data_IF_621616437918
#
_entry.id   IF_621616437918
#
_cell.length_a   1.000
_cell.length_b   1.000
_cell.length_c   1.000
_cell.angle_alpha   90.00
_cell.angle_beta   90.00
_cell.angle_gamma   90.00
#
_symmetry.space_group_name_H-M   'P 1'
#
loop_
_entity.id
_entity.type
_entity.pdbx_description
1 polymer ?
#
# COMPACT_ATOMS: atom_id res chain seq x y z
N UNK A 1 -11.72 -20.56 34.06
CA UNK A 1 -10.78 -19.94 35.24
C UNK A 1 -9.45 -19.45 35.00
N UNK A 2 -8.51 -19.92 33.73
CA UNK A 2 -7.65 -19.94 33.77
C UNK A 2 -7.33 -18.12 33.66
N UNK A 3 -8.50 -17.53 33.14
CA UNK A 3 -8.10 -15.93 33.19
C UNK A 3 -8.02 -15.53 34.14
N UNK A 4 -8.58 -15.37 35.74
CA UNK A 4 -8.62 -15.16 36.85
C UNK A 4 -7.00 -15.38 37.39
N UNK A 5 -6.69 -16.70 36.72
CA UNK A 5 -5.06 -17.08 37.42
C UNK A 5 -4.01 -16.52 36.86
N UNK A 6 -4.19 -16.62 35.39
CA UNK A 6 -3.43 -15.75 34.57
C UNK A 6 -2.82 -14.16 35.10
N UNK A 7 -4.04 -12.92 34.91
CA UNK A 7 -3.88 -12.01 35.31
C UNK A 7 -3.44 -11.90 37.19
N UNK A 8 -3.89 -12.85 37.93
CA UNK A 8 -3.05 -12.56 39.45
C UNK A 8 -1.80 -13.00 38.99
N UNK A 9 -1.27 -14.39 38.54
CA UNK A 9 0.50 -14.40 37.93
C UNK A 9 0.95 -13.50 37.93
N UNK A 10 0.31 -12.46 36.18
CA UNK A 10 0.65 -10.80 35.35
C UNK A 10 0.76 -10.34 36.64
N UNK A 11 -0.18 -9.84 37.56
CA UNK A 11 0.21 -8.66 38.61
C UNK A 11 1.29 -8.80 39.42
N UNK A 12 1.52 -10.60 39.97
CA UNK A 12 2.63 -10.40 40.81
C UNK A 12 4.06 -10.13 40.29
N UNK A 13 4.27 -10.17 38.98
CA UNK A 13 5.70 -10.14 38.42
C UNK A 13 5.52 -8.38 37.60
N UNK A 14 4.62 -8.18 36.74
CA UNK A 14 4.43 -6.78 36.76
C UNK A 14 3.71 -5.98 37.05
N UNK A 15 2.82 -5.92 38.38
CA UNK A 15 1.98 -5.09 38.63
C UNK A 15 0.67 -4.91 37.72
N UNK A 16 0.11 -3.50 37.66
CA UNK A 16 -1.35 -3.23 36.85
C UNK A 16 -1.11 -3.59 35.63
N UNK A 17 0.19 -3.69 34.33
CA UNK A 17 0.22 -3.77 33.54
C UNK A 17 0.19 -5.16 32.72
N UNK A 18 0.99 -5.85 33.55
CA UNK A 18 0.89 -7.74 34.26
C UNK A 18 -0.25 -8.39 34.55
N UNK A 19 -1.21 -7.00 34.89
CA UNK A 19 -2.66 -8.05 35.35
C UNK A 19 -3.47 -7.78 34.17
N UNK A 20 -3.42 -6.86 33.25
CA UNK A 20 -4.06 -6.92 32.06
C UNK A 20 -3.41 -8.23 30.92
N UNK A 21 -2.25 -7.97 30.92
CA UNK A 21 -1.79 -9.13 30.01
C UNK A 21 -1.98 -11.01 30.09
N UNK A 22 -2.29 -10.68 31.62
CA UNK A 22 -2.38 -12.43 32.06
C UNK A 22 -3.85 -12.13 32.15
N UNK A 23 -4.86 -11.30 32.27
CA UNK A 23 -6.20 -11.78 31.43
C UNK A 23 -6.24 -12.55 30.24
N UNK A 24 -5.77 -11.55 29.51
CA UNK A 24 -6.09 -11.58 27.71
C UNK A 24 -5.52 -12.82 27.38
N UNK A 25 -4.63 -13.21 27.89
CA UNK A 25 -3.74 -14.97 27.89
C UNK A 25 -4.45 -15.45 28.35
N UNK A 26 -4.76 -15.39 29.51
CA UNK A 26 -5.38 -16.92 30.24
C UNK A 26 -7.49 -16.54 29.82
N UNK A 27 -7.87 -15.69 28.92
CA UNK A 27 -9.09 -15.50 28.27
C UNK A 27 -9.09 -16.28 27.19
N UNK A 28 -7.71 -16.05 26.39
CA UNK A 28 -7.45 -17.26 25.34
C UNK A 28 -7.32 -18.64 25.62
N UNK A 29 -6.70 -18.97 26.35
CA UNK A 29 -6.38 -19.87 26.59
C UNK A 29 -7.80 -20.66 27.54
N UNK A 30 -8.80 -20.02 28.43
CA UNK A 30 -10.41 -20.21 28.79
C UNK A 30 -11.23 -20.61 27.72
N UNK A 31 -10.86 -20.07 26.32
CA UNK A 31 -11.56 -19.94 25.01
C UNK A 31 -11.62 -21.14 24.21
N UNK A 32 -10.04 -21.93 24.48
CA UNK A 32 -9.62 -22.80 23.40
C UNK A 32 -9.86 -23.64 24.25
N UNK A 33 -9.90 -24.08 25.35
CA UNK A 33 -11.05 -25.61 26.49
C UNK A 33 -12.06 -25.49 26.06
N UNK A 34 -12.96 -24.61 26.04
CA UNK A 34 -14.55 -24.09 25.83
C UNK A 34 -15.16 -24.07 23.91
N UNK A 35 -14.67 -25.47 23.08
CA UNK A 35 -15.49 -25.67 22.47
C UNK A 35 -15.92 -24.14 21.37
N UNK A 36 -14.86 -23.79 20.83
CA UNK A 36 -15.39 -22.59 19.41
C UNK A 36 -16.50 -23.34 18.36
N UNK A 37 -17.40 -21.96 18.53
CA UNK A 37 -18.49 -22.00 18.23
C UNK A 37 -20.02 -21.33 17.91
N UNK A 38 -19.71 -21.53 19.17
CA UNK A 38 -21.41 -19.91 18.98
C UNK A 38 -21.32 -18.64 20.03
N UNK A 39 -20.09 -18.06 20.55
CA UNK A 39 -20.19 -17.04 21.37
C UNK A 39 -18.95 -15.82 20.27
N UNK A 40 -18.41 -16.28 19.48
CA UNK A 40 -18.07 -15.13 18.37
C UNK A 40 -18.64 -14.98 17.48
N UNK A 41 -19.71 -15.25 17.10
CA UNK A 41 -20.71 -14.72 16.40
C UNK A 41 -21.53 -14.00 17.02
N UNK A 42 -21.57 -13.84 17.93
CA UNK A 42 -22.50 -12.81 18.93
C UNK A 42 -21.95 -11.29 19.28
N UNK A 43 -20.52 -11.47 19.07
CA UNK A 43 -19.84 -10.35 19.47
C UNK A 43 -19.37 -9.64 18.08
N UNK A 44 -19.13 -9.90 16.93
CA UNK A 44 -18.74 -9.17 15.55
C UNK A 44 -20.11 -9.17 14.98
N UNK A 45 -21.17 -8.90 15.29
CA UNK A 45 -22.43 -8.04 14.31
C UNK A 45 -21.94 -6.50 13.76
N UNK A 46 -20.92 -6.95 12.98
CA UNK A 46 -21.01 -6.03 11.87
C UNK A 46 -20.63 -6.71 10.53
N UNK A 47 -21.41 -6.84 9.40
CA UNK A 47 -20.45 -7.73 8.74
C UNK A 47 -19.69 -6.40 7.36
N UNK A 48 -18.28 -6.85 7.96
CA UNK A 48 -17.06 -6.59 7.49
C UNK A 48 -17.49 -7.54 6.18
N UNK A 49 -17.56 -7.23 5.04
CA UNK A 49 -17.21 -6.95 3.77
C UNK A 49 -15.52 -7.60 3.59
N UNK A 50 -15.33 -8.74 3.55
CA UNK A 50 -14.17 -8.51 3.57
C UNK A 50 -14.45 -8.76 1.54
N UNK A 51 -13.40 -8.03 1.41
CA UNK A 51 -13.12 -8.01 -0.49
C UNK A 51 -12.68 -9.32 -0.73
N UNK A 52 -13.39 -10.38 -1.62
CA UNK A 52 -13.12 -10.99 -2.19
C UNK A 52 -12.00 -10.96 -3.03
N UNK A 53 -10.81 -11.28 -2.30
CA UNK A 53 -9.34 -11.04 -2.94
C UNK A 53 -9.29 -11.40 -4.58
N UNK A 54 -10.37 -12.07 -5.07
CA UNK A 54 -10.63 -12.03 -6.64
C UNK A 54 -10.68 -10.33 -6.90
N UNK A 55 -11.67 -9.89 -6.36
CA UNK A 55 -12.12 -8.31 -6.66
C UNK A 55 -11.57 -6.90 -6.24
N UNK A 56 -10.63 -7.32 -5.46
CA UNK A 56 -9.21 -6.36 -5.37
C UNK A 56 -8.37 -6.36 -6.73
N UNK A 57 -8.29 -8.07 -7.31
CA UNK A 57 -7.11 -7.98 -7.92
C UNK A 57 -7.74 -7.63 -9.38
N UNK A 58 -9.07 -7.59 -9.61
CA UNK A 58 -9.92 -7.21 -11.02
C UNK A 58 -9.89 -6.24 -10.87
N UNK A 59 -10.12 -5.00 -9.75
CA UNK A 59 -10.44 -3.68 -9.96
C UNK A 59 -8.91 -3.04 -9.63
N UNK A 60 -7.73 -3.90 -9.52
CA UNK A 60 -6.23 -3.17 -10.03
C UNK A 60 -5.60 -3.51 -10.66
N UNK A 61 -6.20 -4.89 -12.08
CA UNK A 61 -6.00 -4.78 -13.02
C UNK A 61 -6.86 -3.54 -14.00
N UNK A 62 -8.30 -3.24 -13.54
CA UNK A 62 -8.85 -2.26 -14.53
C UNK A 62 -7.96 -0.70 -13.86
N UNK A 63 -7.52 -0.76 -13.18
CA UNK A 63 -6.77 0.51 -13.38
C UNK A 63 -5.82 0.61 -14.06
N UNK A 64 -5.15 -0.30 -14.04
CA UNK A 64 -3.52 -0.62 -15.37
C UNK A 64 -4.28 -0.36 -15.98
N UNK A 65 -5.21 -0.73 -16.44
CA UNK A 65 -5.50 -0.78 -17.80
C UNK A 65 -6.04 0.16 -18.55
N UNK A 66 -6.87 1.42 -17.71
CA UNK A 66 -6.90 2.84 -17.60
C UNK A 66 -5.57 3.91 -17.68
N UNK A 67 -4.69 3.42 -17.19
CA UNK A 67 -3.09 4.29 -17.66
C UNK A 67 -2.91 3.90 -18.75
N UNK A 68 -2.57 2.25 -19.08
CA UNK A 68 -2.20 1.53 -20.23
C UNK A 68 -2.74 2.35 -21.73
N UNK A 69 -3.85 2.63 -21.60
CA UNK A 69 -4.69 3.39 -22.77
C UNK A 69 -4.82 4.59 -22.61
N UNK A 70 -3.96 5.51 -21.66
CA UNK A 70 -4.34 6.87 -21.35
C UNK A 70 -3.44 8.00 -22.49
N UNK A 71 -2.57 6.76 -22.95
CA UNK A 71 -2.08 7.84 -24.29
C UNK A 71 -2.39 7.54 -25.55
N UNK A 72 -3.49 6.40 -25.44
CA UNK A 72 -3.70 5.80 -26.94
C UNK A 72 -3.14 4.59 -27.28
N UNK A 73 -1.81 4.15 -26.81
CA UNK A 73 -1.12 3.37 -27.48
C UNK A 73 -0.73 1.96 -26.34
N UNK A 74 -0.79 0.95 -26.63
CA UNK A 74 -0.94 -0.09 -25.50
C UNK A 74 0.32 -0.61 -25.78
N UNK A 75 1.18 -0.54 -24.49
CA UNK A 75 2.71 -0.94 -24.88
C UNK A 75 2.68 -2.09 -24.42
N UNK A 76 3.44 -3.15 -25.02
CA UNK A 76 3.94 -5.01 -24.82
C UNK A 76 4.85 -4.38 -23.65
N UNK A 77 5.43 -3.75 -22.96
CA UNK A 77 6.36 -3.50 -21.92
C UNK A 77 5.53 -3.66 -20.73
N UNK A 78 4.68 -2.48 -20.58
CA UNK A 78 3.22 -2.19 -19.61
C UNK A 78 2.99 -3.45 -19.63
N UNK A 79 2.20 -4.05 -20.22
CA UNK A 79 1.47 -5.51 -19.97
C UNK A 79 2.13 -7.01 -19.34
N UNK A 80 3.36 -6.32 -20.19
CA UNK A 80 4.29 -7.35 -19.18
C UNK A 80 4.83 -7.20 -18.06
N UNK A 81 4.86 -5.76 -17.72
CA UNK A 81 5.07 -5.37 -16.29
C UNK A 81 4.18 -5.82 -15.32
N UNK A 82 2.84 -5.70 -16.04
CA UNK A 82 1.43 -6.06 -15.42
C UNK A 82 1.34 -7.45 -14.91
N UNK A 83 1.46 -8.25 -15.83
CA UNK A 83 1.81 -9.69 -15.54
C UNK A 83 2.83 -10.52 -14.57
N UNK A 84 3.91 -9.85 -15.08
CA UNK A 84 4.83 -10.41 -14.29
C UNK A 84 4.54 -9.69 -12.86
N UNK A 85 3.98 -9.09 -12.46
CA UNK A 85 3.75 -8.24 -11.14
C UNK A 85 2.81 -9.15 -10.53
N UNK A 86 1.72 -9.49 -11.37
CA UNK A 86 0.57 -10.18 -10.68
C UNK A 86 1.04 -11.64 -10.36
N UNK A 87 1.63 -12.10 -11.23
CA UNK A 87 2.64 -13.75 -11.39
C UNK A 87 3.28 -13.70 -9.99
N UNK A 88 4.21 -12.54 -9.63
CA UNK A 88 4.73 -12.55 -8.53
C UNK A 88 4.47 -12.45 -6.93
N UNK A 89 3.01 -11.78 -7.50
CA UNK A 89 1.99 -11.01 -5.90
C UNK A 89 0.64 -12.16 -5.88
N UNK A 90 0.78 -12.85 -6.32
CA UNK A 90 -0.31 -13.65 -6.55
C UNK A 90 -0.38 -15.50 -7.27
N UNK A 91 0.61 -15.68 -7.50
CA UNK A 91 1.02 -17.04 -8.48
C UNK A 91 0.37 -16.98 -9.90
N UNK A 92 0.93 -17.75 -10.49
CA UNK A 92 0.43 -17.67 -12.18
C UNK A 92 -0.71 -18.64 -12.25
N UNK A 93 -1.85 -19.58 -11.71
CA UNK A 93 -2.80 -19.78 -12.06
C UNK A 93 -3.57 -18.66 -12.08
N UNK A 94 -3.90 -18.10 -10.42
CA UNK A 94 -4.51 -17.22 -9.86
C UNK A 94 -4.11 -15.24 -10.79
N UNK A 95 -3.41 -15.17 -11.15
CA UNK A 95 -2.74 -14.19 -11.76
C UNK A 95 -4.20 -14.13 -13.37
N UNK A 96 -3.46 -15.89 -14.09
CA UNK A 96 -4.63 -16.26 -15.41
C UNK A 96 -5.62 -16.00 -15.10
N UNK A 97 -6.02 -16.47 -14.02
CA UNK A 97 -7.54 -16.61 -13.97
C UNK A 97 -8.56 -14.70 -13.74
N UNK A 98 -7.56 -13.96 -13.26
CA UNK A 98 -7.76 -12.78 -12.98
C UNK A 98 -8.04 -12.23 -14.37
N UNK A 99 -6.86 -12.37 -15.33
CA UNK A 99 -6.60 -11.73 -16.71
C UNK A 99 -7.93 -12.61 -17.37
N UNK A 100 -8.53 -13.52 -17.67
CA UNK A 100 -9.28 -14.46 -18.46
C UNK A 100 -10.76 -13.31 -17.98
N UNK A 101 -11.12 -13.15 -16.76
CA UNK A 101 -12.13 -12.25 -15.83
C UNK A 101 -12.48 -11.45 -16.36
N UNK A 102 -11.28 -10.50 -16.38
CA UNK A 102 -10.32 -9.14 -16.60
C UNK A 102 -11.25 -8.98 -18.43
N UNK A 103 -10.77 -10.02 -18.95
CA UNK A 103 -10.76 -9.79 -20.62
C UNK A 103 -12.47 -10.27 -21.06
N UNK A 104 -13.39 -10.91 -20.17
CA UNK A 104 -14.50 -10.83 -20.39
C UNK A 104 -15.06 -10.07 -19.87
N UNK A 105 -15.20 -9.46 -18.96
CA UNK A 105 -16.45 -8.15 -18.13
C UNK A 105 -15.59 -6.70 -18.98
N UNK A 106 -14.34 -6.83 -19.90
CA UNK A 106 -13.88 -5.40 -20.39
C UNK A 106 -15.00 -5.19 -21.84
N UNK A 107 -14.75 -6.44 -22.30
CA UNK A 107 -15.99 -6.59 -24.15
C UNK A 107 -17.29 -5.77 -23.55
N UNK A 108 -17.81 -6.17 -22.76
CA UNK A 108 -18.94 -5.57 -22.31
C UNK A 108 -19.15 -4.17 -21.56
N UNK A 109 -18.23 -3.30 -21.35
CA UNK A 109 -18.23 -2.62 -19.75
C UNK A 109 -17.69 -1.42 -19.95
N UNK A 110 -17.88 -0.18 -19.91
CA UNK A 110 -16.93 1.30 -19.59
C UNK A 110 -16.24 1.05 -17.82
N UNK A 111 -15.15 0.96 -18.56
CA UNK A 111 -14.03 0.79 -16.73
C UNK A 111 -14.83 2.98 -16.32
N UNK A 112 -15.08 2.77 -14.80
CA UNK A 112 -14.91 4.17 -14.14
C UNK A 112 -14.08 4.30 -12.97
N UNK A 113 -12.71 5.06 -13.60
CA UNK A 113 -11.52 5.18 -12.10
C UNK A 113 -12.49 5.54 -11.25
N UNK A 114 -13.18 6.70 -10.99
CA UNK A 114 -14.11 7.05 -10.06
C UNK A 114 -15.02 5.92 -8.78
N UNK A 115 -15.46 4.70 -9.91
CA UNK A 115 -16.20 4.08 -8.87
C UNK A 115 -15.33 2.92 -8.21
N UNK A 116 -14.47 2.25 -9.47
CA UNK A 116 -13.29 1.27 -9.00
C UNK A 116 -12.26 2.27 -7.23
N UNK A 117 -11.87 3.36 -8.02
CA UNK A 117 -10.97 3.79 -6.57
C UNK A 117 -11.85 4.32 -5.34
N UNK A 118 -12.96 4.57 -5.55
CA UNK A 118 -13.82 4.87 -4.49
C UNK A 118 -14.12 3.33 -3.50
N UNK A 119 -14.19 2.27 -4.19
CA UNK A 119 -14.64 0.97 -3.91
C UNK A 119 -13.34 0.19 -3.17
N UNK A 120 -12.04 0.68 -4.01
CA UNK A 120 -10.44 0.76 -2.67
C UNK A 120 -10.23 1.02 -1.72
N UNK A 121 -10.86 2.52 -1.88
CA UNK A 121 -10.35 3.68 -0.82
C UNK A 121 -11.06 3.09 -0.14
N UNK A 122 -12.67 2.68 0.26
CA UNK A 122 -13.14 1.89 1.61
C UNK A 122 -12.86 0.97 2.01
N UNK A 123 -11.91 0.06 1.58
CA UNK A 123 -11.33 -1.18 2.10
C UNK A 123 -10.34 -1.62 2.11
N UNK A 124 -9.20 -0.58 1.60
CA UNK A 124 -8.12 -0.25 1.56
C UNK A 124 -7.29 0.41 3.13
N UNK A 125 -6.11 0.88 3.49
CA UNK A 125 -6.01 1.38 4.81
C UNK A 125 -4.54 2.10 3.64
N UNK A 126 -4.56 3.67 4.51
CA UNK A 126 -3.86 4.33 3.32
C UNK A 126 -2.43 3.67 3.02
N UNK A 127 -1.32 3.49 3.55
CA UNK A 127 0.03 2.80 3.03
C UNK A 127 -0.72 1.91 1.89
N UNK A 128 -1.54 0.97 1.76
CA UNK A 128 -1.96 0.71 0.54
C UNK A 128 -2.10 0.81 -0.65
N UNK A 129 -2.97 2.33 -0.58
CA UNK A 129 -3.44 2.90 -1.49
C UNK A 129 -2.18 3.96 -1.94
N UNK A 130 -1.27 4.20 -1.30
CA UNK A 130 -0.20 4.48 -1.53
C UNK A 130 0.79 3.67 -2.75
N UNK A 131 1.16 2.43 -2.39
CA UNK A 131 1.38 1.53 -3.06
C UNK A 131 0.46 0.79 -4.12
N UNK A 132 -0.98 1.28 -4.54
CA UNK A 132 -1.55 1.10 -6.05
C UNK A 132 -1.34 2.01 -6.56
N UNK A 133 -0.39 3.49 -6.02
CA UNK A 133 -0.35 4.17 -7.18
C UNK A 133 1.27 4.29 -7.63
N UNK A 134 2.10 4.11 -6.58
CA UNK A 134 3.61 3.86 -6.61
C UNK A 134 3.18 2.77 -7.92
N UNK A 135 2.68 1.70 -7.61
CA UNK A 135 3.08 0.35 -8.93
C UNK A 135 1.93 0.86 -10.14
N UNK A 136 1.16 2.10 -10.16
CA UNK A 136 0.63 2.39 -11.40
C UNK A 136 1.67 3.43 -12.26
N UNK A 137 2.52 3.63 -11.48
CA UNK A 137 3.67 4.69 -12.03
C UNK A 137 4.46 3.90 -12.46
N UNK A 138 4.68 2.44 -11.44
CA UNK A 138 5.71 1.21 -12.32
C UNK A 138 5.22 1.15 -13.21
N UNK A 139 4.37 0.85 -13.85
CA UNK A 139 3.90 0.62 -15.06
C UNK A 139 3.85 1.41 -15.84
N UNK A 140 3.40 2.72 -15.83
CA UNK A 140 3.78 3.61 -16.94
C UNK A 140 5.58 3.56 -17.16
N UNK A 141 6.15 3.40 -16.32
CA UNK A 141 7.60 3.68 -16.46
C UNK A 141 8.27 2.41 -16.89
N UNK A 142 7.08 1.31 -17.35
CA UNK A 142 8.08 0.17 -18.14
C UNK A 142 8.73 0.13 -19.27
N UNK A 143 8.16 1.33 -20.20
CA UNK A 143 9.22 1.54 -21.39
C UNK A 143 10.28 2.37 -21.16
N UNK A 144 10.26 3.17 -20.36
CA UNK A 144 11.75 4.07 -19.92
C UNK A 144 10.92 5.45 -19.74
N UNK A 145 9.66 5.62 -19.72
CA UNK A 145 9.24 7.23 -19.58
C UNK A 145 7.76 7.18 -19.04
N UNK A 146 7.62 7.89 -18.25
CA UNK A 146 6.15 8.34 -18.11
C UNK A 146 5.74 9.31 -18.89
N UNK A 147 4.28 9.17 -19.79
CA UNK A 147 4.09 10.53 -20.51
C UNK A 147 2.79 11.08 -19.52
N UNK A 148 2.57 12.00 -20.17
CA UNK A 148 1.67 13.44 -19.26
C UNK A 148 0.64 12.86 -19.33
N UNK A 149 0.12 11.93 -20.42
CA UNK A 149 -1.64 11.45 -20.54
C UNK A 149 -1.52 10.42 -19.06
N UNK A 150 -0.96 9.28 -19.05
CA UNK A 150 -0.73 8.37 -17.90
C UNK A 150 -0.40 9.23 -16.33
N UNK A 151 0.53 10.10 -16.77
CA UNK A 151 0.64 10.89 -15.24
C UNK A 151 -0.72 12.05 -14.86
N UNK A 152 -1.42 12.59 -15.65
CA UNK A 152 -2.79 12.77 -15.20
C UNK A 152 -4.18 11.64 -15.25
N UNK A 153 -4.38 10.50 -15.82
CA UNK A 153 -4.93 9.86 -15.23
C UNK A 153 -4.57 9.11 -13.67
N UNK A 154 -3.80 8.80 -13.41
CA UNK A 154 -2.76 8.42 -11.94
C UNK A 154 -3.24 9.50 -11.07
N UNK A 155 -3.20 10.27 -11.14
CA UNK A 155 -3.46 12.17 -10.72
C UNK A 155 -5.24 11.88 -10.18
N UNK A 156 -5.68 11.60 -11.60
CA UNK A 156 -7.57 11.32 -11.22
C UNK A 156 -7.68 10.12 -10.14
N UNK A 157 -7.18 8.92 -10.30
CA UNK A 157 -6.96 7.91 -9.61
C UNK A 157 -6.48 8.03 -7.92
N UNK A 158 -5.12 8.84 -8.02
CA UNK A 158 -4.87 9.41 -6.66
C UNK A 158 -5.76 9.83 -5.41
N UNK A 159 -6.75 11.07 -6.52
CA UNK A 159 -7.81 12.11 -5.82
C UNK A 159 -8.95 11.12 -5.58
N UNK A 160 -9.26 9.98 -6.31
CA UNK A 160 -10.28 9.02 -6.01
C UNK A 160 -9.88 8.53 -4.80
N UNK A 161 -8.91 8.20 -4.49
CA UNK A 161 -8.25 7.19 -3.60
C UNK A 161 -8.32 8.02 -2.35
N UNK A 162 -7.92 9.39 -2.42
CA UNK A 162 -8.12 10.13 -1.05
C UNK A 162 -6.62 10.27 -0.97
N UNK A 163 -5.72 10.06 -1.62
CA UNK A 163 -4.31 10.28 -1.39
C UNK A 163 -3.80 12.08 -1.20
N UNK A 164 -3.55 12.23 -0.63
CA UNK A 164 -2.74 13.44 -0.31
C UNK A 164 -1.85 14.07 -1.01
N UNK A 165 -2.07 15.36 -1.68
CA UNK A 165 -1.28 15.82 -2.61
C UNK A 165 0.43 15.65 -2.21
N UNK A 166 1.15 15.99 -1.16
CA UNK A 166 2.14 15.93 -1.05
C UNK A 166 3.05 14.40 -0.97
N UNK A 167 2.13 13.45 -0.52
CA UNK A 167 2.32 11.86 -1.04
C UNK A 167 2.33 11.47 -2.20
N UNK A 168 1.43 12.24 -3.00
CA UNK A 168 1.04 12.00 -4.57
C UNK A 168 2.62 12.22 -5.31
N UNK A 169 2.55 13.87 -5.10
CA UNK A 169 3.80 14.41 -5.48
C UNK A 169 5.45 13.83 -5.31
N UNK A 170 5.39 13.20 -3.88
CA UNK A 170 6.78 12.08 -3.48
C UNK A 170 6.48 10.96 -4.48
N UNK A 171 5.26 10.35 -4.43
CA UNK A 171 5.45 9.19 -5.60
C UNK A 171 5.95 9.54 -6.38
N UNK A 172 5.51 10.38 -7.08
CA UNK A 172 5.80 11.11 -8.99
C UNK A 172 6.47 11.41 -8.97
N UNK A 173 7.61 12.07 -7.94
CA UNK A 173 8.87 12.41 -8.20
C UNK A 173 10.21 11.22 -8.19
N UNK A 174 9.70 9.76 -8.22
CA UNK A 174 10.39 8.98 -7.82
C UNK A 174 10.59 8.27 -10.17
N UNK A 175 10.12 8.57 -10.85
CA UNK A 175 9.47 8.34 -11.71
C UNK A 175 9.50 9.66 -12.90
N UNK A 176 9.54 10.45 -12.71
CA UNK A 176 9.47 11.96 -13.29
C UNK A 176 11.47 12.13 -12.98
N UNK A 177 12.14 12.83 -13.44
CA UNK A 177 13.64 13.73 -13.40
C UNK A 177 12.82 15.33 -13.27
N UNK A 178 13.14 16.02 -12.27
CA UNK A 178 13.05 17.46 -11.81
C UNK A 178 14.15 17.87 -10.86
N UNK A 179 14.68 18.69 -11.16
CA UNK A 179 15.83 19.83 -10.04
C UNK A 179 15.22 19.38 -8.77
N UNK A 180 14.20 19.21 -8.21
CA UNK A 180 13.97 20.06 -6.85
C UNK A 180 13.23 18.58 -6.57
N UNK A 181 13.30 17.36 -7.39
CA UNK A 181 12.99 15.44 -6.89
C UNK A 181 13.04 15.58 -5.29
N UNK A 182 14.44 15.66 -5.12
CA UNK A 182 15.11 15.09 -3.50
C UNK A 182 13.96 15.41 -2.49
N UNK A 183 13.85 16.87 -1.91
CA UNK A 183 13.06 17.78 -1.73
C UNK A 183 11.27 17.12 -1.75
N UNK A 184 10.72 17.08 -2.88
CA UNK A 184 9.39 15.85 -3.08
C UNK A 184 9.29 14.59 -2.69
N UNK A 185 10.60 13.91 -2.90
CA UNK A 185 10.52 12.57 -2.30
C UNK A 185 10.62 12.20 -0.31
N UNK A 186 11.26 13.35 -0.04
CA UNK A 186 11.09 14.01 1.26
C UNK A 186 9.35 14.74 1.89
N UNK A 187 8.40 14.77 1.06
CA UNK A 187 7.38 15.43 1.57
C UNK A 187 7.99 16.75 1.83
N UNK A 188 8.69 17.28 0.97
CA UNK A 188 9.09 18.68 1.94
C UNK A 188 8.94 20.12 0.61
N UNK A 189 9.54 21.15 0.96
CA UNK A 189 9.49 22.28 -0.10
C UNK A 189 10.97 21.85 -0.27
N UNK A 190 11.12 23.11 -0.99
CA UNK A 190 13.42 23.25 -1.26
C UNK A 190 13.11 24.50 -0.48
N UNK A 191 12.91 25.35 -0.50
CA UNK A 191 12.59 26.14 1.13
C UNK A 191 13.06 25.37 2.23
N UNK A 192 12.48 24.06 2.36
CA UNK A 192 12.49 23.59 3.78
C UNK A 192 14.24 24.30 4.63
N UNK A 193 14.31 24.50 6.12
CA UNK A 193 15.26 24.54 6.91
C UNK A 193 16.05 23.09 7.06
N UNK A 194 17.46 22.75 7.34
CA UNK A 194 18.35 21.69 7.05
C UNK A 194 17.46 20.57 8.65
N UNK A 195 17.05 21.05 9.25
CA UNK A 195 16.25 21.02 10.73
C UNK A 195 15.00 19.83 10.32
N UNK A 196 14.72 20.75 9.40
CA UNK A 196 13.28 19.99 8.55
C UNK A 196 13.68 19.01 7.31
N UNK A 197 14.49 19.16 6.86
CA UNK A 197 15.36 18.16 5.83
C UNK A 197 15.41 16.83 6.95
N UNK A 198 16.06 17.25 7.90
CA UNK A 198 16.66 16.14 8.95
C UNK A 198 15.24 15.51 9.54
N UNK A 199 14.12 16.41 9.81
CA UNK A 199 13.17 15.59 10.43
C UNK A 199 12.58 14.79 9.16
N UNK A 200 12.59 15.37 8.19
CA UNK A 200 11.46 14.65 6.71
C UNK A 200 11.87 13.56 6.78
N UNK A 201 13.42 13.24 6.59
CA UNK A 201 14.34 11.79 6.56
C UNK A 201 13.95 10.76 7.21
N UNK A 202 14.14 11.40 8.93
CA UNK A 202 14.00 10.34 9.96
C UNK A 202 12.28 9.72 9.71
N UNK A 203 10.73 10.57 9.55
CA UNK A 203 9.84 9.88 9.65
C UNK A 203 9.79 9.03 8.18
N UNK A 204 10.03 9.68 6.89
CA UNK A 204 9.77 9.13 5.62
C UNK A 204 11.07 7.11 6.01
N UNK A 205 11.83 7.58 7.23
CA UNK A 205 12.41 5.68 6.93
C UNK A 205 11.45 5.45 8.01
N UNK A 206 10.95 6.10 9.11
CA UNK A 206 10.64 5.13 10.24
C UNK A 206 8.56 4.64 9.25
N UNK A 207 8.15 5.43 8.36
CA UNK A 207 7.07 5.03 7.54
C UNK A 207 7.37 3.58 6.52
N UNK A 208 8.51 4.25 5.89
CA UNK A 208 8.93 3.08 5.35
C UNK A 208 9.93 1.81 5.21
N UNK A 209 10.46 1.88 6.83
CA UNK A 209 11.27 0.68 7.19
C UNK A 209 10.88 -0.43 6.73
N UNK A 210 11.60 -1.51 6.37
CA UNK A 210 11.15 -2.77 6.28
C UNK A 210 11.16 -4.06 7.15
N UNK A 211 11.52 -3.98 8.54
CA UNK A 211 10.93 -4.31 9.23
C UNK A 211 9.96 -3.66 9.86
N UNK A 212 9.40 -2.99 9.66
CA UNK A 212 7.83 -3.09 9.58
C UNK A 212 6.75 -3.25 9.02
N UNK A 213 7.09 -3.94 8.24
CA UNK A 213 6.60 -4.44 7.06
C UNK A 213 6.14 -5.88 7.18
N UNK A 214 6.97 -6.67 7.85
CA UNK A 214 7.23 -7.84 7.57
C UNK A 214 5.88 -8.95 7.56
N UNK A 215 4.92 -8.37 8.34
CA UNK A 215 3.59 -9.00 8.43
C UNK A 215 2.52 -8.24 6.58
N UNK A 216 3.19 -7.64 6.07
CA UNK A 216 2.60 -7.14 4.89
C UNK A 216 2.99 -8.02 3.26
N UNK A 217 1.82 -8.27 2.40
CA UNK A 217 2.18 -8.68 1.30
C UNK A 217 3.69 -8.56 0.75
N UNK A 218 3.95 -9.52 0.14
CA UNK A 218 5.31 -8.95 -1.30
C UNK A 218 5.04 -8.30 -2.10
N UNK A 219 4.56 -7.91 -2.41
CA UNK A 219 3.95 -6.82 -3.56
C UNK A 219 4.28 -5.41 -2.49
N UNK A 220 3.55 -5.31 -1.50
CA UNK A 220 3.70 -3.88 -1.13
C UNK A 220 5.11 -3.99 -0.46
N UNK A 221 5.91 -4.60 0.58
CA UNK A 221 6.66 -4.92 0.98
C UNK A 221 7.92 -4.43 -0.73
N UNK A 222 8.03 -4.74 -1.66
CA UNK A 222 8.71 -4.65 -2.68
C UNK A 222 8.65 -3.13 -2.79
N UNK A 223 7.24 -2.45 -3.19
CA UNK A 223 7.02 -0.71 -3.65
C UNK A 223 7.74 0.23 -2.19
N UNK A 224 7.63 -0.50 -0.86
CA UNK A 224 7.89 0.33 0.37
C UNK A 224 9.81 0.27 0.16
N UNK A 225 9.89 -1.32 0.02
CA UNK A 225 11.82 -1.05 -0.22
C UNK A 225 12.15 0.09 -1.12
N UNK A 226 11.88 -0.13 -2.54
CA UNK A 226 11.99 1.00 -3.41
C UNK A 226 12.38 2.00 -2.41
N UNK A 227 10.68 2.60 -2.36
CA UNK A 227 10.85 4.02 -1.81
C UNK A 227 11.60 4.20 -0.62
N UNK A 228 11.95 3.26 0.57
CA UNK A 228 13.01 3.41 1.45
C UNK A 228 14.44 3.70 0.53
N UNK A 229 14.86 3.17 -0.52
CA UNK A 229 15.90 3.70 -1.06
C UNK A 229 16.09 4.94 -1.93
N UNK A 230 14.82 5.34 -2.72
CA UNK A 230 14.81 6.71 -2.45
C UNK A 230 14.21 7.83 -1.64
N UNK A 231 14.44 7.24 -0.69
CA UNK A 231 14.28 8.39 0.44
C UNK A 231 16.24 8.37 0.80
N UNK A 232 16.56 7.44 0.89
CA UNK A 232 18.29 7.36 1.09
C UNK A 232 18.64 8.15 0.21
N UNK A 233 18.31 7.97 -1.08
CA UNK A 233 19.28 8.61 -2.25
C UNK A 233 18.61 10.56 -2.44
N UNK A 234 17.58 10.28 -2.09
CA UNK A 234 17.34 11.83 -1.84
C UNK A 234 17.99 12.62 -0.96
N UNK A 235 17.82 12.06 0.82
CA UNK A 235 18.23 12.71 1.26
C UNK A 235 20.22 13.11 1.12
N UNK A 236 20.69 11.87 0.55
CA UNK A 236 22.35 12.34 0.22
C UNK A 236 22.00 13.48 -0.83
N UNK A 237 21.58 13.39 -1.53
CA UNK A 237 21.39 14.14 -2.47
C UNK A 237 21.28 15.93 -2.58
N UNK A 238 20.58 16.00 -1.33
CA UNK A 238 20.34 17.31 -0.54
C UNK A 238 21.39 17.34 0.38
N UNK A 239 22.07 16.62 1.41
CA UNK A 239 23.43 17.09 2.05
C UNK A 239 24.42 17.12 1.14
N UNK A 240 24.60 16.57 -0.23
CA UNK A 240 25.76 17.21 -1.28
C UNK A 240 25.09 18.41 -1.73
N UNK A 241 23.95 18.72 -1.86
CA UNK A 241 23.71 19.86 -2.48
C UNK A 241 23.83 21.50 -1.43
N UNK A 242 23.58 20.60 0.04
CA UNK A 242 23.58 22.68 1.29
C UNK A 242 24.72 22.24 1.94
N UNK A 243 25.78 21.16 1.58
CA UNK A 243 27.07 21.21 2.69
C UNK A 243 26.23 20.24 4.03
N UNK A 244 25.88 19.60 4.33
CA UNK A 244 25.29 19.04 5.55
C UNK A 244 25.77 17.64 5.92
#
# INVERSE_FOLDING_TARGET
MFKWIAAVIGYMYFRFPGAILGFIIGTLIDNWTKGSGAAFKQMFGQEEQKVSPGDFELNLLSLCSLVIKADGQVSQSEMDYVRSYFVQAYGKERANATFRTFNELIKNREISASRISQYLAARTKYPARLQIIHFLFGIAQADGRVSEAEARVIQEIAGYLRIGRMDFESLKAMFFKSADNAYKILEIEKTATDAEVKKAYRNMVKKYHPDKLGHMDEAYRKGAREKFNKVQEAYDQIQKERGL
#
